data_IF_174535360082
#
_entry.id   IF_174535360082
#
_cell.length_a   1.000
_cell.length_b   1.000
_cell.length_c   1.000
_cell.angle_alpha   90.00
_cell.angle_beta   90.00
_cell.angle_gamma   90.00
#
_symmetry.space_group_name_H-M   'P 1'
#
loop_
_entity.id
_entity.type
_entity.pdbx_description
1 polymer ?
#
# COMPACT_ATOMS: atom_id res chain seq x y z
N UNK A 1 -6.43 1.66 5.46
CA UNK A 1 -8.41 2.00 5.26
C UNK A 1 -8.58 0.27 5.40
N UNK A 2 -8.32 -0.98 5.69
CA UNK A 2 -9.03 -1.98 5.72
C UNK A 2 -9.94 -2.41 3.98
N UNK A 3 -10.45 -3.50 4.05
CA UNK A 3 -10.91 -3.98 2.83
C UNK A 3 -12.00 -2.60 2.41
N UNK A 4 -12.12 -1.88 0.90
CA UNK A 4 -12.39 -0.44 1.05
C UNK A 4 -12.70 -0.70 -0.47
N UNK A 5 -13.78 0.21 -1.26
CA UNK A 5 -13.45 0.96 -2.34
C UNK A 5 -12.83 2.09 -2.34
N UNK A 6 -12.07 3.05 -2.92
CA UNK A 6 -11.52 4.31 -2.71
C UNK A 6 -13.34 5.09 -2.99
N UNK A 7 -12.75 6.00 -1.85
CA UNK A 7 -13.87 6.62 -1.13
C UNK A 7 -13.45 7.97 -0.73
N UNK A 8 -14.34 9.07 -0.97
CA UNK A 8 -14.00 10.23 -0.51
C UNK A 8 -13.86 10.34 1.09
N UNK A 9 -14.33 9.88 2.38
CA UNK A 9 -13.60 9.27 3.22
C UNK A 9 -12.55 9.15 3.41
N UNK A 10 -11.74 8.16 2.93
CA UNK A 10 -10.94 7.63 3.07
C UNK A 10 -9.44 8.89 2.39
N UNK A 11 -9.89 9.52 1.11
CA UNK A 11 -9.08 10.44 0.65
C UNK A 11 -9.40 11.74 1.59
N UNK A 12 -10.38 11.69 2.13
CA UNK A 12 -10.45 12.79 3.35
C UNK A 12 -9.65 12.34 4.68
N UNK A 13 -9.64 11.39 5.03
CA UNK A 13 -8.99 10.85 6.06
C UNK A 13 -7.40 10.67 6.09
N UNK A 14 -7.06 10.56 4.93
CA UNK A 14 -5.54 9.87 4.73
C UNK A 14 -4.62 11.42 3.90
N UNK A 15 -5.56 12.82 4.00
CA UNK A 15 -4.74 14.22 3.90
C UNK A 15 -3.37 14.61 4.85
N UNK A 16 -2.63 14.61 3.94
CA UNK A 16 -0.98 14.88 4.26
C UNK A 16 -0.37 13.43 5.18
N UNK A 17 -0.79 12.29 5.23
CA UNK A 17 -0.33 11.08 6.42
C UNK A 17 1.13 11.10 5.91
N UNK A 18 1.53 10.67 6.47
CA UNK A 18 3.01 10.18 6.47
C UNK A 18 3.02 8.75 5.11
N UNK A 19 2.30 7.84 6.32
CA UNK A 19 1.88 6.72 5.86
C UNK A 19 0.17 6.54 5.25
N UNK A 20 -0.08 5.63 4.54
CA UNK A 20 -1.20 5.15 4.01
C UNK A 20 -1.17 3.43 3.98
N UNK A 21 -1.79 2.95 4.34
CA UNK A 21 -1.65 1.38 4.39
C UNK A 21 -3.24 1.06 3.68
N UNK A 22 -2.97 0.63 2.55
CA UNK A 22 -4.27 0.46 1.68
C UNK A 22 -4.54 -1.03 1.09
N UNK A 23 -5.99 -1.29 1.11
CA UNK A 23 -5.70 -2.86 -0.11
C UNK A 23 -5.70 -2.52 -1.43
N UNK A 24 -5.18 -3.80 -1.85
CA UNK A 24 -4.47 -3.51 -3.11
C UNK A 24 -5.11 -4.96 -3.85
N UNK A 25 -6.25 -5.71 -3.56
CA UNK A 25 -6.88 -7.18 -3.59
C UNK A 25 -6.58 -7.15 -5.44
N UNK A 26 -6.73 -6.35 -6.33
CA UNK A 26 -6.39 -6.51 -7.98
C UNK A 26 -5.53 -5.51 -8.25
N UNK A 27 -5.69 -5.93 -9.68
CA UNK A 27 -4.65 -5.14 -10.80
C UNK A 27 -5.70 -4.29 -11.38
N UNK A 28 -5.46 -3.13 -12.12
CA UNK A 28 -6.71 -2.37 -13.04
C UNK A 28 -6.85 -3.34 -13.97
N UNK A 29 -6.74 -4.45 -14.53
CA UNK A 29 -6.67 -5.12 -15.29
C UNK A 29 -8.28 -5.71 -14.72
N UNK A 30 -8.29 -5.95 -13.81
CA UNK A 30 -9.57 -6.54 -12.93
C UNK A 30 -10.34 -5.45 -11.99
N UNK A 31 -10.44 -4.12 -12.60
CA UNK A 31 -11.02 -3.32 -11.84
C UNK A 31 -13.35 -3.34 -11.54
N UNK A 32 -13.22 -4.28 -12.71
CA UNK A 32 -14.49 -4.23 -12.80
C UNK A 32 -14.77 -5.50 -11.64
N UNK A 33 -14.04 -6.66 -11.79
CA UNK A 33 -14.61 -7.46 -10.23
C UNK A 33 -13.80 -6.56 -8.73
N UNK A 34 -12.75 -5.79 -8.67
CA UNK A 34 -12.69 -4.92 -7.37
C UNK A 34 -14.44 -4.24 -7.20
N UNK A 35 -14.38 -3.76 -8.16
CA UNK A 35 -15.75 -2.89 -7.94
C UNK A 35 -16.78 -3.99 -7.24
N UNK A 36 -17.00 -4.93 -8.05
CA UNK A 36 -18.07 -5.89 -7.42
C UNK A 36 -17.67 -7.04 -6.08
N UNK A 37 -16.51 -6.93 -5.97
CA UNK A 37 -16.24 -7.50 -4.48
C UNK A 37 -16.05 -6.35 -3.58
N UNK A 38 -16.25 -5.32 -3.70
CA UNK A 38 -15.98 -4.06 -2.83
C UNK A 38 -14.46 -3.40 -2.63
N UNK A 39 -13.72 -4.09 -3.33
CA UNK A 39 -12.02 -3.75 -3.30
C UNK A 39 -11.67 -2.77 -4.33
N UNK A 40 -10.22 -2.12 -3.82
CA UNK A 40 -9.63 -1.56 -4.53
C UNK A 40 -8.50 -2.15 -5.50
N UNK A 41 -8.27 -1.88 -6.61
CA UNK A 41 -6.81 -2.11 -7.23
C UNK A 41 -5.68 -1.54 -6.94
N UNK A 42 -4.60 -1.85 -7.16
CA UNK A 42 -3.38 -1.08 -6.73
C UNK A 42 -3.50 0.47 -7.44
N UNK A 43 -3.41 0.40 -8.68
CA UNK A 43 -3.96 1.66 -9.20
C UNK A 43 -4.93 2.85 -8.46
N UNK A 44 -5.97 2.06 -8.88
CA UNK A 44 -7.15 3.27 -7.39
C UNK A 44 -6.43 3.90 -5.99
N UNK A 45 -5.70 2.25 -5.08
CA UNK A 45 -4.98 3.12 -4.37
C UNK A 45 -3.98 3.46 -4.08
N UNK A 46 -3.21 4.03 -5.15
CA UNK A 46 -1.85 5.01 -5.56
C UNK A 46 -2.46 6.06 -5.88
N UNK A 47 -3.46 5.74 -6.62
CA UNK A 47 -4.17 7.44 -6.85
C UNK A 47 -5.12 8.28 -5.68
N UNK A 48 -5.23 7.87 -5.04
CA UNK A 48 -6.18 8.23 -4.11
C UNK A 48 -4.77 8.57 -2.77
N UNK A 49 -3.93 7.66 -2.58
CA UNK A 49 -2.65 8.35 -1.71
C UNK A 49 -2.01 9.73 -2.21
N UNK A 50 -1.99 9.89 -3.89
CA UNK A 50 -0.71 10.54 -4.49
C UNK A 50 -2.41 11.71 -4.52
N UNK A 51 -3.79 11.66 -4.66
CA UNK A 51 -4.61 12.80 -4.45
C UNK A 51 -4.72 13.29 -2.91
N UNK A 52 -4.51 12.65 -2.17
CA UNK A 52 -4.14 12.60 -0.77
C UNK A 52 -2.71 13.26 0.00
N UNK A 53 -1.67 13.59 -1.14
CA UNK A 53 -0.89 14.00 -0.85
C UNK A 53 -0.45 13.14 0.70
N UNK A 54 -0.24 12.11 0.45
CA UNK A 54 0.49 10.72 1.62
C UNK A 54 2.11 10.93 1.12
N UNK A 55 3.13 11.01 2.06
CA UNK A 55 4.39 10.40 1.72
C UNK A 55 4.79 9.05 1.32
N UNK A 56 4.00 8.33 1.86
CA UNK A 56 4.24 6.51 1.37
C UNK A 56 3.24 5.77 0.87
N UNK A 57 2.65 4.84 0.13
CA UNK A 57 1.59 3.92 -0.07
C UNK A 57 2.12 2.55 0.71
N UNK A 58 1.84 1.94 1.44
CA UNK A 58 1.70 0.45 1.50
C UNK A 58 0.46 -0.28 0.87
N UNK A 59 1.20 -0.82 -0.17
CA UNK A 59 -0.54 -1.92 -0.43
C UNK A 59 0.00 -3.30 0.40
N UNK A 60 -1.49 -3.00 0.66
CA UNK A 60 -1.50 -4.59 1.82
C UNK A 60 -2.88 -5.10 1.30
N UNK A 61 -2.99 -6.82 1.47
CA UNK A 61 -4.24 -7.34 1.30
C UNK A 61 -4.09 -7.65 -0.22
N UNK A 62 -3.24 -8.41 -0.52
CA UNK A 62 -3.17 -8.47 -2.50
C UNK A 62 -3.76 -10.64 -2.52
N UNK A 63 -4.37 -10.29 -3.48
CA UNK A 63 -4.94 -11.36 -3.81
C UNK A 63 -3.81 -12.30 -4.54
N UNK A 64 -3.19 -13.39 -3.91
CA UNK A 64 -2.37 -14.64 -4.31
C UNK A 64 -2.15 -14.90 -5.84
N UNK A 65 -2.91 -14.74 -6.52
CA UNK A 65 -2.82 -14.36 -8.28
C UNK A 65 -2.72 -13.59 -8.71
N UNK A 66 -1.60 -12.92 -8.34
CA UNK A 66 -0.96 -11.57 -8.40
C UNK A 66 0.56 -11.61 -8.50
N UNK A 67 0.93 -11.46 -9.66
CA UNK A 67 2.61 -11.40 -9.27
C UNK A 67 3.04 -10.08 -8.22
N UNK A 68 3.41 -9.53 -7.05
CA UNK A 68 3.35 -8.43 -6.60
C UNK A 68 4.23 -7.61 -7.05
N UNK A 69 5.26 -7.78 -8.13
CA UNK A 69 6.36 -6.83 -8.62
C UNK A 69 5.31 -5.95 -9.39
N UNK A 70 4.19 -6.94 -10.23
CA UNK A 70 3.41 -6.60 -11.16
C UNK A 70 2.35 -5.36 -10.90
N UNK A 71 2.01 -5.66 -9.47
CA UNK A 71 0.65 -4.60 -8.64
C UNK A 71 1.67 -3.47 -8.15
N UNK A 72 2.72 -3.72 -7.89
CA UNK A 72 3.63 -2.51 -7.60
C UNK A 72 3.84 -1.40 -8.21
N UNK A 73 4.47 -2.27 -9.52
CA UNK A 73 4.89 -1.51 -10.81
C UNK A 73 3.46 -0.20 -11.13
N UNK A 74 2.73 -0.89 -11.28
CA UNK A 74 1.29 -0.52 -11.82
C UNK A 74 0.71 0.78 -10.90
N UNK A 75 0.60 0.35 -9.89
CA UNK A 75 0.93 1.91 -8.85
C UNK A 75 1.87 2.75 -8.46
N UNK A 76 3.03 2.21 -8.80
CA UNK A 76 3.98 3.43 -9.18
C UNK A 76 3.89 4.28 -9.97
N UNK A 77 2.89 4.08 -10.88
CA UNK A 77 2.95 5.05 -12.00
C UNK A 77 1.81 5.84 -11.27
N UNK A 78 1.54 6.02 -10.66
CA UNK A 78 0.22 6.58 -9.98
C UNK A 78 0.85 7.64 -8.84
N UNK A 79 1.71 6.60 -8.20
CA UNK A 79 2.87 7.22 -6.60
C UNK A 79 4.27 6.77 -6.56
N UNK A 80 5.09 6.55 -6.90
CA UNK A 80 6.44 6.56 -6.92
C UNK A 80 6.95 5.55 -5.90
N UNK A 81 6.33 6.78 -4.48
CA UNK A 81 6.59 6.00 -2.96
C UNK A 81 5.49 4.95 -2.61
N UNK A 82 4.56 4.54 -3.29
CA UNK A 82 4.45 3.24 -3.35
C UNK A 82 5.44 2.03 -2.85
N UNK A 83 5.17 0.93 -1.86
CA UNK A 83 5.89 0.27 -1.14
C UNK A 83 4.59 -0.95 -1.17
N UNK A 84 5.20 -2.11 -1.37
CA UNK A 84 4.43 -3.75 -0.73
C UNK A 84 5.07 -4.17 0.40
N UNK A 85 4.97 -4.10 1.33
CA UNK A 85 5.31 -4.44 2.58
C UNK A 85 4.97 -6.10 2.32
N UNK A 86 6.13 -7.05 3.42
CA UNK A 86 6.48 -8.31 3.20
C UNK A 86 5.45 -8.84 4.64
N UNK A 87 5.19 -9.83 5.05
CA UNK A 87 5.30 -10.72 6.23
C UNK A 87 6.56 -10.19 7.15
N UNK A 88 6.44 -9.44 8.24
CA UNK A 88 7.87 -9.27 8.82
C UNK A 88 8.72 -8.17 8.71
N UNK A 89 8.38 -7.43 7.42
CA UNK A 89 8.72 -6.11 7.41
C UNK A 89 8.05 -4.82 8.24
N UNK A 90 9.00 -3.97 8.94
CA UNK A 90 8.59 -2.78 9.63
C UNK A 90 8.90 -1.50 8.55
N UNK A 91 8.12 -0.77 9.00
CA UNK A 91 7.61 0.75 8.29
C UNK A 91 8.29 1.59 9.50
N UNK A 92 9.29 2.34 9.38
CA UNK A 92 9.79 3.20 10.57
C UNK A 92 9.05 4.13 9.86
N UNK A 93 8.61 4.77 10.94
CA UNK A 93 7.28 6.47 10.56
C UNK A 93 8.45 7.65 11.67
N UNK A 94 9.46 8.05 11.74
CA UNK A 94 10.01 9.42 11.94
C UNK A 94 9.49 10.45 12.09
N UNK A 95 9.57 11.19 13.48
CA UNK A 95 9.17 12.72 13.56
C UNK A 95 9.55 13.32 12.13
N UNK A 96 8.44 14.49 11.79
CA UNK A 96 8.71 15.27 10.54
C UNK A 96 10.32 16.05 10.43
N UNK A 97 10.76 16.23 11.28
CA UNK A 97 12.53 16.88 11.34
C UNK A 97 13.18 16.06 11.17
N UNK A 98 12.86 14.59 11.04
CA UNK A 98 13.81 13.34 11.19
C UNK A 98 14.17 12.46 9.68
N UNK A 99 12.78 12.89 9.04
CA UNK A 99 13.11 12.79 7.70
C UNK A 99 11.46 11.49 7.09
N UNK A 100 11.87 11.20 5.80
CA UNK A 100 10.20 10.40 5.38
C UNK A 100 10.31 9.08 6.11
N UNK A 101 9.42 8.55 5.96
CA UNK A 101 8.86 7.01 6.22
C UNK A 101 10.00 6.29 5.31
N UNK A 102 10.51 5.04 6.30
CA UNK A 102 11.12 4.21 6.03
C UNK A 102 10.81 2.79 6.05
N UNK A 103 10.95 1.54 4.80
CA UNK A 103 10.84 0.22 5.40
C UNK A 103 11.89 -0.23 5.20
N UNK A 104 11.84 -0.95 6.44
CA UNK A 104 13.20 -2.21 7.24
C UNK A 104 12.51 -3.37 6.64
N UNK A 105 13.09 -3.94 5.30
CA UNK A 105 13.03 -5.23 5.17
C UNK A 105 13.24 -6.40 6.06
N UNK A 106 12.13 -7.51 6.48
CA UNK A 106 12.72 -8.34 7.69
C UNK A 106 12.79 -8.03 8.99
N UNK A 107 13.31 -7.12 9.40
CA UNK A 107 13.71 -6.62 10.51
C UNK A 107 12.58 -7.41 11.66
N UNK A 108 11.36 -7.29 11.53
CA UNK A 108 11.01 -8.29 12.61
C UNK A 108 11.04 -9.75 12.43
N UNK A 109 11.82 -10.45 11.89
CA UNK A 109 11.73 -11.68 11.28
C UNK A 109 12.70 -12.20 12.21
N UNK A 110 11.97 -13.54 13.35
CA UNK A 110 12.17 -13.97 14.31
C UNK A 110 13.81 -14.74 14.16
N UNK A 111 14.89 -14.93 14.70
CA UNK A 111 16.20 -15.82 14.69
C UNK A 111 15.60 -16.90 14.20
N UNK A 112 16.53 -17.01 12.86
CA UNK A 112 16.11 -18.75 12.22
C UNK A 112 16.64 -19.78 13.59
N UNK A 113 15.57 -20.43 13.91
CA UNK A 113 15.93 -21.56 14.76
C UNK A 113 17.08 -22.46 13.77
N UNK A 114 17.89 -22.78 13.88
CA UNK A 114 19.06 -23.90 13.42
C UNK A 114 18.46 -25.46 13.98
N UNK A 115 18.30 -25.87 13.07
CA UNK A 115 17.61 -27.49 12.88
C UNK A 115 18.59 -28.06 12.95
#
# INVERSE_FOLDING_TARGET
TGDTRPCDATLEAARGADLLVHDSSFTHEDVERAFETKHSTAREAARLASEAGAAMLALVHMSTRYHVGAVLEEAREELEAAIAPRDFDVVELPLPERGPPKLLPGAARPPRERR
#
